data_IF_412329995138
#
_entry.id   IF_412329995138
#
_cell.length_a   1.000
_cell.length_b   1.000
_cell.length_c   1.000
_cell.angle_alpha   90.00
_cell.angle_beta   90.00
_cell.angle_gamma   90.00
#
_symmetry.space_group_name_H-M   'P 1'
#
loop_
_entity.id
_entity.type
_entity.pdbx_description
1 polymer ?
#
# COMPACT_ATOMS: atom_id res chain seq x y z
N UNK A 1 -18.69 2.34 0.24
CA UNK A 1 -17.80 1.40 0.62
C UNK A 1 -16.17 2.48 0.26
N UNK A 2 -16.71 2.60 -1.22
CA UNK A 2 -15.27 3.02 -2.22
C UNK A 2 -14.84 4.81 -2.22
N UNK A 3 -16.39 5.45 -1.34
CA UNK A 3 -16.39 6.91 -1.54
C UNK A 3 -15.49 7.72 -0.34
N UNK A 4 -14.54 6.50 0.35
CA UNK A 4 -13.44 6.92 1.23
C UNK A 4 -12.14 6.48 0.68
N UNK A 5 -11.61 6.43 -0.64
CA UNK A 5 -10.91 5.90 -1.15
C UNK A 5 -10.15 7.14 -2.34
N UNK A 6 -8.94 6.91 -2.07
CA UNK A 6 -8.68 8.28 -3.08
C UNK A 6 -7.29 7.52 -3.30
N UNK A 7 -6.39 7.14 -4.40
CA UNK A 7 -5.26 6.65 -5.06
C UNK A 7 -4.78 8.53 -5.50
N UNK A 8 -3.69 8.75 -4.83
CA UNK A 8 -2.73 10.18 -5.54
C UNK A 8 -1.88 10.13 -6.09
N UNK A 9 -1.27 9.32 -6.18
CA UNK A 9 -0.37 9.21 -7.59
C UNK A 9 1.07 7.70 -7.23
N UNK A 10 0.49 6.87 -8.07
CA UNK A 10 1.84 5.77 -7.95
C UNK A 10 1.57 5.10 -7.14
N UNK A 11 1.75 4.82 -5.87
CA UNK A 11 1.06 3.63 -4.74
C UNK A 11 0.57 4.41 -3.86
N UNK A 12 0.44 5.60 -3.36
CA UNK A 12 -0.02 6.99 -2.44
C UNK A 12 -1.47 6.70 -2.65
N UNK A 13 -1.86 6.46 -1.20
CA UNK A 13 -3.35 5.97 -0.85
C UNK A 13 -3.79 7.05 0.47
N UNK A 14 -4.92 7.22 0.26
CA UNK A 14 -5.86 7.90 1.15
C UNK A 14 -6.88 7.32 1.34
N UNK A 15 -7.57 6.61 2.55
CA UNK A 15 -8.21 6.47 3.09
C UNK A 15 -9.12 7.42 4.17
N UNK A 16 -10.54 7.22 4.35
CA UNK A 16 -11.23 8.17 5.26
C UNK A 16 -10.56 9.53 5.37
N UNK A 17 -10.10 10.38 4.15
CA UNK A 17 -9.45 11.55 4.03
C UNK A 17 -8.21 11.98 5.38
N UNK A 18 -7.85 10.92 6.31
CA UNK A 18 -6.82 10.99 6.96
C UNK A 18 -6.22 9.81 7.63
N UNK A 19 -6.12 8.72 6.74
CA UNK A 19 -5.56 7.64 6.66
C UNK A 19 -4.25 7.68 5.54
N UNK A 20 -3.06 7.71 5.78
CA UNK A 20 -2.16 8.11 4.47
C UNK A 20 -1.49 6.20 4.21
N UNK A 21 -1.50 6.15 3.00
CA UNK A 21 -0.12 5.03 2.80
C UNK A 21 0.58 5.24 1.82
N UNK A 22 1.90 5.26 2.04
CA UNK A 22 3.13 5.37 0.97
C UNK A 22 2.81 6.83 0.42
N UNK A 23 2.95 8.04 0.93
CA UNK A 23 2.75 9.45 0.54
C UNK A 23 3.88 9.82 -0.18
N UNK A 24 3.44 9.81 -1.68
CA UNK A 24 4.39 10.26 -2.65
C UNK A 24 3.97 11.45 -3.71
N UNK A 25 4.36 12.29 -3.92
CA UNK A 25 4.54 13.41 -4.88
C UNK A 25 2.39 14.43 -4.54
N UNK A 26 2.46 14.62 -3.25
CA UNK A 26 1.22 15.20 -2.38
C UNK A 26 1.11 16.56 -3.02
N UNK A 27 -0.01 17.02 -3.78
CA UNK A 27 0.53 18.22 -4.11
C UNK A 27 0.30 19.53 -3.30
N UNK A 28 -0.97 19.11 -2.05
CA UNK A 28 -1.18 20.08 -1.22
C UNK A 28 -1.10 19.67 -0.01
N UNK A 29 -0.52 20.59 0.36
CA UNK A 29 -0.21 20.37 2.42
C UNK A 29 -1.42 20.26 2.66
N UNK A 30 -1.74 19.43 3.71
CA UNK A 30 -2.87 19.15 4.45
C UNK A 30 -2.78 18.75 6.04
N UNK A 31 -2.00 18.13 6.28
CA UNK A 31 -1.37 18.12 8.09
C UNK A 31 -2.84 17.45 8.84
N UNK A 32 -3.13 17.00 8.11
CA UNK A 32 -4.90 15.96 8.39
C UNK A 32 -4.17 14.40 8.64
N UNK A 33 -3.08 13.70 8.75
CA UNK A 33 -2.72 12.14 8.29
C UNK A 33 -2.94 12.06 10.42
N UNK A 34 -3.90 11.16 10.75
CA UNK A 34 -4.11 10.41 11.88
C UNK A 34 -3.34 8.87 11.68
N UNK A 35 -3.27 8.54 11.08
CA UNK A 35 -2.50 7.56 10.59
C UNK A 35 -1.78 7.42 9.27
N UNK A 36 -0.23 6.62 9.39
CA UNK A 36 0.55 7.01 8.03
C UNK A 36 1.16 5.37 8.17
N UNK A 37 1.03 4.79 7.22
CA UNK A 37 1.40 3.82 6.81
C UNK A 37 2.68 3.63 5.67
N UNK A 38 3.84 3.04 5.88
CA UNK A 38 5.34 2.71 4.96
C UNK A 38 5.03 2.06 4.44
N UNK A 39 5.45 1.16 3.53
CA UNK A 39 5.52 -0.18 3.89
C UNK A 39 6.80 -0.58 3.46
N UNK A 40 7.65 -0.02 3.49
CA UNK A 40 9.29 0.35 2.65
C UNK A 40 9.53 1.53 2.83
N UNK A 41 10.88 1.35 2.47
CA UNK A 41 11.71 2.66 2.33
C UNK A 41 12.37 2.87 1.05
N UNK A 42 11.51 2.35 0.10
CA UNK A 42 12.32 3.17 -1.00
C UNK A 42 11.50 4.58 -1.57
N UNK A 43 12.02 5.50 -2.40
CA UNK A 43 11.82 6.66 -2.29
C UNK A 43 10.59 7.39 -2.91
N UNK A 44 9.68 6.35 -3.61
CA UNK A 44 8.32 6.30 -3.83
C UNK A 44 7.31 5.86 -3.23
N UNK A 45 7.71 5.11 -2.26
CA UNK A 45 6.85 4.86 -0.56
C UNK A 45 7.14 5.91 0.36
N UNK A 46 8.71 5.67 0.55
CA UNK A 46 8.96 6.71 1.63
C UNK A 46 9.93 8.27 1.33
N UNK A 47 8.81 8.94 1.06
CA UNK A 47 9.28 10.27 0.78
C UNK A 47 8.86 11.58 2.08
N UNK A 48 9.98 11.60 2.74
CA UNK A 48 10.44 12.92 3.84
C UNK A 48 9.68 13.85 3.47
N UNK A 49 9.55 14.64 2.13
CA UNK A 49 9.05 15.72 1.35
C UNK A 49 7.35 15.99 1.62
N UNK A 50 6.36 14.78 1.08
CA UNK A 50 5.51 14.45 1.18
C UNK A 50 4.68 14.04 2.79
N UNK A 51 5.67 12.72 3.36
CA UNK A 51 4.81 12.97 4.92
C UNK A 51 5.15 14.58 5.67
N UNK A 52 6.15 15.26 5.92
CA UNK A 52 5.73 16.39 5.82
C UNK A 52 4.16 17.39 5.72
N UNK A 53 4.27 17.03 4.62
CA UNK A 53 3.23 17.90 3.95
C UNK A 53 1.73 17.46 4.39
N UNK A 54 1.34 16.30 4.91
CA UNK A 54 0.34 15.45 5.29
C UNK A 54 0.37 15.33 7.29
N UNK A 55 1.60 14.94 7.57
CA UNK A 55 2.00 14.89 8.88
C UNK A 55 1.14 16.06 9.94
N UNK A 56 0.92 16.08 11.12
CA UNK A 56 0.91 16.48 12.62
C UNK A 56 1.60 16.16 13.03
N UNK A 57 1.60 16.74 14.69
CA UNK A 57 2.37 16.34 15.84
C UNK A 57 1.41 15.29 16.34
N UNK A 58 0.25 14.70 15.97
CA UNK A 58 -0.41 13.48 16.57
C UNK A 58 -0.70 12.70 15.85
N UNK A 59 0.05 12.30 14.61
CA UNK A 59 -0.16 11.65 13.50
C UNK A 59 1.08 10.35 14.03
N UNK A 60 0.19 9.07 14.17
CA UNK A 60 0.77 7.84 14.62
C UNK A 60 1.04 7.09 13.14
N UNK A 61 2.67 6.84 12.97
CA UNK A 61 3.08 5.98 12.09
C UNK A 61 3.30 4.73 12.57
N UNK A 62 3.24 3.80 11.53
CA UNK A 62 3.18 2.02 11.23
C UNK A 62 4.19 2.37 9.95
N UNK A 63 5.53 1.79 10.74
CA UNK A 63 6.85 1.67 9.66
C UNK A 63 7.61 0.42 9.59
N UNK A 64 8.33 0.40 8.62
CA UNK A 64 9.36 -0.82 9.22
C UNK A 64 10.59 -0.73 9.56
N UNK A 65 11.63 -1.01 10.05
CA UNK A 65 12.66 -0.70 10.94
C UNK A 65 13.77 0.00 10.06
N UNK A 66 13.55 0.01 9.33
CA UNK A 66 14.72 0.80 8.27
C UNK A 66 14.21 2.30 7.52
N UNK A 67 12.74 2.23 8.27
CA UNK A 67 11.88 3.85 7.97
C UNK A 67 12.35 4.71 9.37
N UNK A 68 12.71 4.09 10.46
CA UNK A 68 12.36 4.83 12.03
C UNK A 68 13.13 5.82 12.06
N UNK A 69 14.42 5.73 11.92
CA UNK A 69 15.83 6.47 12.26
C UNK A 69 15.29 7.92 11.11
N UNK A 70 14.86 7.76 10.09
CA UNK A 70 14.47 9.22 9.29
C UNK A 70 13.88 9.46 9.79
N UNK A 71 12.59 9.32 10.79
CA UNK A 71 11.38 9.91 11.06
C UNK A 71 12.02 10.35 12.41
N UNK A 72 13.23 9.70 12.67
CA UNK A 72 13.26 10.62 14.31
C UNK A 72 14.33 11.75 13.73
N UNK A 73 14.90 12.03 12.93
CA UNK A 73 16.05 12.61 12.38
C UNK A 73 15.16 14.30 11.98
N UNK A 74 13.91 13.56 11.58
CA UNK A 74 12.69 14.82 11.17
C UNK A 74 12.16 15.38 12.13
N UNK A 75 12.65 15.05 13.93
CA UNK A 75 11.67 15.49 14.32
C UNK A 75 10.04 14.46 15.30
N UNK A 76 10.14 13.88 14.76
CA UNK A 76 8.77 12.25 15.15
C UNK A 76 9.43 12.06 15.62
N UNK A 77 8.48 12.16 17.04
CA UNK A 77 8.61 11.85 18.71
C UNK A 77 8.50 10.09 18.34
N UNK A 78 9.46 9.70 19.21
CA UNK A 78 9.47 8.11 19.24
C UNK A 78 8.42 7.04 19.87
N UNK A 79 7.64 7.91 20.35
CA UNK A 79 6.17 7.47 21.15
C UNK A 79 5.13 7.72 19.95
N UNK A 80 5.14 8.36 19.08
CA UNK A 80 4.35 8.09 17.62
C UNK A 80 4.78 7.20 16.45
N UNK A 81 5.66 6.76 16.65
CA UNK A 81 6.11 5.82 15.92
C UNK A 81 6.18 4.39 15.90
N UNK A 82 5.51 3.11 15.46
CA UNK A 82 5.31 1.92 15.72
C UNK A 82 6.26 1.17 14.58
N UNK A 83 7.47 0.67 15.07
CA UNK A 83 7.97 -0.44 14.25
C UNK A 83 7.01 -1.51 13.88
N UNK A 84 6.84 -2.27 12.95
CA UNK A 84 6.41 -3.19 12.40
C UNK A 84 7.26 -3.93 11.68
N UNK A 85 6.28 -5.27 12.05
CA UNK A 85 7.10 -6.34 11.04
C UNK A 85 6.74 -7.53 10.43
N UNK A 86 6.72 -8.14 9.70
CA UNK A 86 5.70 -9.03 9.21
C UNK A 86 5.01 -10.40 10.30
N UNK A 87 4.07 -10.56 9.88
CA UNK A 87 3.13 -11.71 10.63
C UNK A 87 2.61 -10.59 11.82
N UNK A 88 2.65 -9.60 12.26
CA UNK A 88 2.06 -9.02 13.18
C UNK A 88 0.84 -8.00 13.37
N UNK A 89 0.48 -8.40 14.25
CA UNK A 89 -1.53 -7.93 14.46
C UNK A 89 -1.66 -7.04 15.80
N UNK A 90 -2.06 -5.50 15.37
CA UNK A 90 -2.33 -4.22 15.71
C UNK A 90 -4.29 -4.39 15.85
N UNK A 91 -4.55 -3.76 17.19
CA UNK A 91 -6.09 -3.44 17.02
C UNK A 91 -5.94 -2.14 18.06
N UNK A 92 -6.94 -0.37 17.15
CA UNK A 92 -6.32 0.45 18.35
C UNK A 92 -7.36 1.13 17.14
N UNK A 93 -8.31 1.87 18.36
CA UNK A 93 -9.55 2.46 18.02
C UNK A 93 -10.53 1.40 17.53
N UNK A 94 -11.34 1.38 16.16
CA UNK A 94 -12.04 1.19 15.19
C UNK A 94 -10.85 0.29 14.10
N UNK A 95 -9.88 0.30 14.26
CA UNK A 95 -9.02 -0.29 13.59
C UNK A 95 -8.25 -2.04 13.89
N UNK A 96 -8.00 -2.62 13.26
CA UNK A 96 -7.51 -3.90 13.15
C UNK A 96 -6.41 -4.14 11.73
N UNK A 97 -5.68 -4.30 12.40
CA UNK A 97 -4.12 -4.38 11.05
C UNK A 97 -3.54 -5.53 11.28
N UNK A 98 -3.38 -6.34 10.18
CA UNK A 98 -2.47 -7.48 10.03
C UNK A 98 -1.69 -6.61 9.16
N UNK A 99 0.41 -7.33 9.06
CA UNK A 99 1.13 -6.58 8.86
C UNK A 99 1.51 -8.23 8.14
N UNK A 100 1.85 -7.99 6.50
CA UNK A 100 1.41 -8.96 5.61
C UNK A 100 2.81 -8.88 5.01
N UNK A 101 3.68 -10.35 4.89
CA UNK A 101 5.01 -10.08 4.36
C UNK A 101 5.25 -9.89 2.50
N UNK A 102 5.68 -8.43 2.27
CA UNK A 102 5.83 -8.03 0.91
C UNK A 102 7.11 -8.06 0.35
N UNK A 103 7.27 -9.06 -0.93
CA UNK A 103 8.66 -9.58 -0.85
C UNK A 103 8.36 -9.98 -2.51
N UNK A 104 9.86 -10.44 -3.37
CA UNK A 104 10.06 -10.53 -4.81
C UNK A 104 10.58 -12.18 -4.76
N UNK A 105 10.02 -13.06 -5.59
CA UNK A 105 10.14 -14.17 -5.74
C UNK A 105 11.71 -14.35 -6.25
N UNK A 106 11.73 -13.85 -7.27
CA UNK A 106 12.58 -14.27 -8.84
C UNK A 106 13.10 -12.85 -9.30
N UNK A 107 13.39 -12.04 -8.65
CA UNK A 107 13.72 -10.37 -8.84
C UNK A 107 14.98 -10.17 -7.83
N UNK A 108 15.74 -9.65 -8.03
CA UNK A 108 16.98 -8.81 -7.10
C UNK A 108 16.04 -7.75 -6.02
N UNK A 109 15.47 -7.20 -6.80
CA UNK A 109 14.59 -6.01 -5.92
C UNK A 109 13.37 -7.06 -4.75
N UNK A 110 13.20 -6.07 -3.85
CA UNK A 110 12.33 -6.34 -2.66
C UNK A 110 12.49 -7.84 -2.02
N UNK A 111 13.95 -8.13 -1.36
CA UNK A 111 13.91 -9.65 -0.85
C UNK A 111 13.40 -9.69 -0.01
N UNK A 112 13.15 -11.09 0.34
CA UNK A 112 12.00 -11.36 1.93
C UNK A 112 13.34 -10.78 2.85
N UNK A 113 14.15 -10.99 3.28
CA UNK A 113 15.39 -10.60 4.35
C UNK A 113 15.23 -8.82 4.54
N UNK A 114 14.72 -8.11 3.93
CA UNK A 114 14.28 -6.89 4.44
C UNK A 114 13.46 -6.55 5.51
N UNK A 115 12.58 -7.45 5.23
CA UNK A 115 12.07 -7.80 5.97
C UNK A 115 10.21 -6.60 5.67
N UNK A 116 10.33 -6.19 4.66
CA UNK A 116 9.41 -5.15 3.87
C UNK A 116 7.65 -5.76 4.33
N UNK A 117 6.69 -5.00 4.08
CA UNK A 117 5.10 -5.27 4.17
C UNK A 117 4.52 -4.36 3.66
N UNK A 118 3.67 -5.44 3.39
CA UNK A 118 2.24 -4.85 2.83
C UNK A 118 0.92 -4.99 4.14
N UNK A 119 -0.33 -4.47 4.01
CA UNK A 119 -1.23 -4.05 5.35
C UNK A 119 -2.32 -4.72 4.53
N UNK A 120 -3.17 -5.43 5.40
CA UNK A 120 -4.45 -5.96 6.04
C UNK A 120 -5.12 -4.71 6.67
N UNK A 121 -5.80 -4.05 6.63
CA UNK A 121 -6.42 -2.81 7.49
C UNK A 121 -7.64 -3.18 7.32
N UNK A 122 -8.65 -2.90 8.42
CA UNK A 122 -10.20 -3.36 8.78
C UNK A 122 -10.83 -1.98 9.30
N UNK A 123 -11.40 -1.63 8.58
CA UNK A 123 -12.32 0.10 9.34
C UNK A 123 -13.15 -0.25 8.83
N UNK A 124 -14.02 -0.14 10.12
CA UNK A 124 -16.03 -0.32 9.61
C UNK A 124 -16.39 -1.66 8.83
N UNK A 125 -16.15 -2.74 8.98
CA UNK A 125 -16.60 -3.85 8.41
C UNK A 125 -15.62 -3.93 7.06
N UNK A 126 -14.95 -2.99 6.40
CA UNK A 126 -14.53 -3.40 5.31
C UNK A 126 -12.75 -3.57 5.41
N UNK A 127 -12.69 -4.29 4.71
CA UNK A 127 -11.28 -5.13 4.68
C UNK A 127 -10.43 -4.24 3.55
N UNK A 128 -9.71 -3.64 3.65
CA UNK A 128 -8.50 -2.80 2.55
C UNK A 128 -7.06 -4.04 2.61
N UNK A 129 -6.63 -4.35 1.81
CA UNK A 129 -5.34 -5.33 1.55
C UNK A 129 -4.70 -4.20 0.25
N UNK A 130 -3.52 -3.69 1.19
CA UNK A 130 -2.44 -3.11 0.20
C UNK A 130 -1.16 -3.84 0.33
N UNK A 131 -0.90 -4.51 -1.09
CA UNK A 131 0.33 -5.34 -0.68
C UNK A 131 1.68 -4.66 -0.81
N UNK A 132 2.24 -3.57 -0.57
CA UNK A 132 2.85 -2.82 -0.92
C UNK A 132 3.59 -3.72 -2.42
N UNK A 133 4.91 -3.73 -2.24
CA UNK A 133 5.88 -3.57 -3.77
C UNK A 133 6.10 -5.31 -3.61
N UNK A 134 5.74 -6.24 -4.27
CA UNK A 134 5.67 -7.72 -3.96
C UNK A 134 5.22 -8.70 -5.58
N UNK A 135 5.81 -9.28 -5.30
CA UNK A 135 5.22 -10.75 -6.37
C UNK A 135 4.35 -11.44 -5.78
N UNK A 136 3.37 -12.59 -6.49
CA UNK A 136 3.52 -13.23 -6.17
C UNK A 136 3.93 -14.18 -5.01
N UNK A 137 3.32 -14.39 -3.88
CA UNK A 137 5.06 -15.38 -2.87
C UNK A 137 3.80 -16.14 -2.07
N UNK A 138 4.35 -17.25 -1.40
CA UNK A 138 3.70 -18.26 -0.21
C UNK A 138 2.81 -17.48 0.79
N UNK A 139 3.09 -16.48 1.03
CA UNK A 139 2.80 -15.60 2.41
C UNK A 139 1.02 -14.69 1.81
N UNK A 140 1.09 -14.55 0.63
CA UNK A 140 -0.23 -13.59 0.53
C UNK A 140 -1.17 -14.62 -0.39
N UNK A 141 -1.36 -15.76 -0.62
CA UNK A 141 -2.01 -16.90 -1.47
C UNK A 141 -3.37 -16.60 -1.27
N UNK A 142 -3.57 -16.74 0.28
CA UNK A 142 -4.95 -16.67 1.00
C UNK A 142 -5.36 -15.68 1.63
N UNK A 143 -4.96 -14.65 1.43
CA UNK A 143 -5.42 -13.58 1.85
C UNK A 143 -7.14 -13.19 1.80
N UNK A 144 -7.82 -12.24 2.42
CA UNK A 144 -8.93 -12.08 2.07
C UNK A 144 -9.30 -11.25 2.49
N UNK A 145 -9.95 -9.91 1.21
CA UNK A 145 -10.15 -8.68 1.68
C UNK A 145 -11.49 -8.11 1.00
N UNK A 146 -12.25 -6.87 1.05
CA UNK A 146 -13.13 -6.47 0.15
C UNK A 146 -12.35 -5.93 -0.83
N UNK A 147 -11.61 -4.77 -0.40
CA UNK A 147 -11.07 -4.22 -1.54
C UNK A 147 -9.06 -4.39 -1.76
N UNK A 148 -8.46 -4.18 -2.70
CA UNK A 148 -7.20 -5.37 -3.29
C UNK A 148 -6.63 -3.68 -4.16
N UNK A 149 -5.51 -3.39 -2.99
CA UNK A 149 -4.70 -2.18 -3.56
C UNK A 149 -3.59 -3.16 -4.16
N UNK A 150 -3.08 -3.69 -5.70
CA UNK A 150 -2.28 -4.47 -6.25
C UNK A 150 -1.24 -3.68 -7.26
N UNK A 151 0.26 -4.03 -7.44
CA UNK A 151 1.00 -3.26 -7.97
C UNK A 151 0.66 -3.59 -9.17
N UNK A 152 1.24 -3.52 -10.26
CA UNK A 152 0.95 -4.16 -12.12
C UNK A 152 2.06 -3.44 -12.95
N UNK A 153 2.86 -3.19 -11.95
CA UNK A 153 4.33 -2.04 -12.90
C UNK A 153 5.27 -3.35 -13.76
N UNK A 154 5.24 -4.48 -13.17
CA UNK A 154 6.03 -5.10 -13.78
C UNK A 154 7.37 -5.14 -13.55
N UNK A 155 8.39 -4.41 -13.29
CA UNK A 155 9.50 -4.49 -13.28
C UNK A 155 10.35 -4.73 -12.22
N UNK A 156 9.68 -4.39 -11.02
CA UNK A 156 10.16 -4.40 -9.47
C UNK A 156 8.84 -5.28 -9.25
N UNK A 157 7.47 -5.18 -9.60
CA UNK A 157 6.61 -5.68 -8.82
C UNK A 157 5.90 -6.84 -9.97
N UNK A 158 4.64 -7.87 -9.21
CA UNK A 158 3.80 -8.19 -10.39
C UNK A 158 3.78 -7.74 -11.58
N UNK A 159 3.66 -7.88 -12.76
CA UNK A 159 3.40 -7.64 -13.99
C UNK A 159 1.75 -7.22 -14.02
N UNK A 160 1.14 -6.98 -14.94
CA UNK A 160 -0.95 -6.84 -15.39
C UNK A 160 -1.10 -8.71 -15.39
N UNK A 161 -0.83 -9.39 -15.80
CA UNK A 161 -0.92 -10.55 -15.75
C UNK A 161 -0.54 -11.12 -14.64
N UNK A 162 0.48 -11.72 -14.22
CA UNK A 162 0.64 -12.01 -12.78
C UNK A 162 -0.39 -11.55 -11.19
N UNK A 163 -0.39 -10.13 -11.52
CA UNK A 163 -1.72 -9.32 -10.84
C UNK A 163 -2.76 -10.28 -10.57
N UNK A 164 -3.48 -9.75 -12.13
CA UNK A 164 -5.00 -10.36 -12.96
C UNK A 164 -4.98 -12.10 -12.09
N UNK A 165 -3.86 -12.69 -12.27
CA UNK A 165 -4.17 -13.74 -12.08
C UNK A 165 -4.35 -14.44 -10.45
N UNK A 166 -3.44 -13.32 -9.71
CA UNK A 166 -3.47 -13.41 -8.44
C UNK A 166 -4.97 -12.81 -8.04
N UNK A 167 -5.06 -11.48 -8.27
CA UNK A 167 -6.53 -10.85 -8.45
C UNK A 167 -7.99 -12.10 -8.31
N UNK A 168 -7.85 -12.66 -9.22
CA UNK A 168 -8.88 -13.62 -9.65
C UNK A 168 -9.07 -15.06 -8.75
N UNK A 169 -7.32 -15.09 -8.21
CA UNK A 169 -7.58 -16.30 -7.32
C UNK A 169 -7.90 -15.61 -5.66
N UNK A 170 -8.27 -14.67 -5.38
CA UNK A 170 -8.22 -14.12 -3.89
C UNK A 170 -9.54 -13.61 -3.78
N UNK A 171 -9.89 -13.06 -5.14
CA UNK A 171 -11.56 -12.75 -5.38
C UNK A 171 -12.13 -11.90 -4.51
N UNK A 172 -11.09 -10.67 -4.20
CA UNK A 172 -11.73 -9.87 -3.71
C UNK A 172 -12.94 -8.67 -4.43
N UNK A 173 -14.18 -7.87 -3.37
CA UNK A 173 -15.10 -7.24 -4.36
C UNK A 173 -14.75 -6.16 -4.92
N UNK A 174 -13.47 -5.81 -5.08
CA UNK A 174 -13.20 -4.56 -5.56
C UNK A 174 -11.37 -4.20 -5.71
N UNK A 175 -10.82 -4.30 -6.76
CA UNK A 175 -9.76 -4.39 -7.01
C UNK A 175 -9.56 -3.09 -7.89
N UNK A 176 -7.88 -2.21 -7.15
CA UNK A 176 -7.60 -0.72 -7.62
C UNK A 176 -5.87 -1.29 -7.61
N UNK A 177 -5.51 -1.63 -9.55
CA UNK A 177 -4.30 -1.14 -9.89
C UNK A 177 -3.84 0.17 -8.99
N UNK A 178 -2.39 -0.43 -8.88
CA UNK A 178 -1.09 0.79 -8.66
C UNK A 178 -0.03 0.46 -8.79
N UNK A 179 0.95 1.24 -8.57
CA UNK A 179 2.38 0.97 -9.05
C UNK A 179 2.62 1.27 -10.49
N UNK A 180 2.26 1.75 -11.53
CA UNK A 180 2.13 1.90 -12.83
C UNK A 180 2.10 2.90 -13.37
N UNK A 181 2.04 3.28 -14.85
CA UNK A 181 1.84 4.04 -15.57
C UNK A 181 2.18 5.70 -15.22
N UNK A 182 3.58 5.66 -14.38
CA UNK A 182 4.27 6.83 -14.28
C UNK A 182 5.77 6.30 -14.04
N UNK A 183 6.18 5.48 -12.80
CA UNK A 183 7.74 5.69 -13.05
C UNK A 183 8.12 4.16 -13.58
N UNK A 184 7.35 3.14 -13.45
CA UNK A 184 7.19 2.04 -14.29
C UNK A 184 5.77 1.75 -14.85
N UNK A 185 5.88 0.75 -16.20
CA UNK A 185 4.81 -0.14 -16.81
C UNK A 185 4.27 1.08 -17.73
N UNK A 186 3.09 1.04 -18.01
CA UNK A 186 2.24 1.63 -19.44
C UNK A 186 0.69 2.16 -18.45
N UNK A 187 0.83 2.96 -18.75
CA UNK A 187 -0.74 3.40 -18.57
C UNK A 187 -2.03 2.50 -18.73
N UNK A 188 -1.80 2.25 -20.47
CA UNK A 188 -2.84 1.52 -20.44
C UNK A 188 -2.91 -0.09 -19.85
N UNK A 189 -1.72 -0.71 -19.18
CA UNK A 189 -1.54 -1.70 -18.24
C UNK A 189 -2.67 -1.76 -17.30
N UNK A 190 -3.10 -0.67 -17.10
CA UNK A 190 -4.41 -0.74 -16.10
C UNK A 190 -5.45 -1.12 -17.23
N UNK A 191 -5.59 -1.16 -18.25
CA UNK A 191 -6.77 -1.33 -19.07
C UNK A 191 -6.45 -2.82 -19.02
N UNK A 192 -5.43 -3.45 -19.61
CA UNK A 192 -5.26 -4.44 -19.93
C UNK A 192 -5.63 -5.59 -18.67
N UNK A 193 -4.85 -5.07 -17.85
CA UNK A 193 -5.26 -5.52 -16.30
C UNK A 193 -6.69 -6.18 -16.04
N UNK A 194 -7.78 -4.99 -16.36
CA UNK A 194 -8.71 -5.04 -16.11
C UNK A 194 -9.83 -6.17 -16.95
N UNK A 195 -9.07 -6.19 -17.98
CA UNK A 195 -9.87 -7.29 -19.34
C UNK A 195 -9.98 -8.50 -18.67
N UNK A 196 -8.87 -8.90 -17.79
CA UNK A 196 -8.54 -10.56 -17.34
C UNK A 196 -8.71 -10.56 -16.19
N UNK A 197 -9.90 -9.67 -15.55
CA UNK A 197 -10.34 -10.11 -14.71
C UNK A 197 -11.81 -11.09 -14.32
N UNK A 198 -12.13 -11.90 -13.42
CA UNK A 198 -13.20 -12.49 -13.21
C UNK A 198 -14.17 -11.42 -13.29
N UNK A 199 -15.81 -11.76 -13.71
CA UNK A 199 -16.59 -10.49 -14.38
C UNK A 199 -16.99 -10.14 -12.99
N UNK A 200 -17.09 -10.76 -11.93
CA UNK A 200 -17.75 -10.72 -10.32
C UNK A 200 -16.83 -9.29 -9.70
N UNK A 201 -15.76 -9.09 -9.86
CA UNK A 201 -14.51 -8.32 -9.74
C UNK A 201 -14.42 -6.97 -10.24
N UNK A 202 -15.06 -5.78 -9.40
CA UNK A 202 -14.76 -4.56 -10.13
C UNK A 202 -13.55 -3.99 -9.96
N UNK A 203 -13.32 -3.71 -11.32
CA UNK A 203 -11.76 -2.76 -11.52
C UNK A 203 -11.89 -1.31 -11.01
N UNK A 204 -11.20 -0.52 -10.44
CA UNK A 204 -11.51 0.53 -10.37
C UNK A 204 -10.12 1.15 -11.01
N UNK A 205 -9.86 2.15 -11.42
CA UNK A 205 -8.62 2.83 -12.84
C UNK A 205 -8.47 4.02 -11.82
N UNK A 206 -7.52 4.77 -11.04
CA UNK A 206 -7.93 5.73 -10.75
C UNK A 206 -6.74 6.67 -11.35
N UNK A 207 -5.91 6.05 -12.02
CA UNK A 207 -5.03 7.05 -13.00
C UNK A 207 -5.30 7.42 -14.00
N UNK A 208 -5.33 8.93 -14.25
CA UNK A 208 -6.03 9.52 -15.04
C UNK A 208 -4.79 10.44 -16.34
#
# INVERSE_FOLDING_TARGET
>A
MLKNVKVLYHASIVLYDNIYIDPYKIENETHNAKYLFITHSHYDHFSIEDIEKVRNEDTIFFVTPDCKEKLLEIGVGEKRIVTVAPDEMYKFNKIELQVIPAYNVNKEYHKKEYGWVGYLIKINGVTYYITGDTDVNEDIQNIKCDVLFVPIGGTYTMDYKEAADYTNSIKPKYVIPIHYGTIVGKKEDGIEFAKLLDTKIECLIFNK
#
